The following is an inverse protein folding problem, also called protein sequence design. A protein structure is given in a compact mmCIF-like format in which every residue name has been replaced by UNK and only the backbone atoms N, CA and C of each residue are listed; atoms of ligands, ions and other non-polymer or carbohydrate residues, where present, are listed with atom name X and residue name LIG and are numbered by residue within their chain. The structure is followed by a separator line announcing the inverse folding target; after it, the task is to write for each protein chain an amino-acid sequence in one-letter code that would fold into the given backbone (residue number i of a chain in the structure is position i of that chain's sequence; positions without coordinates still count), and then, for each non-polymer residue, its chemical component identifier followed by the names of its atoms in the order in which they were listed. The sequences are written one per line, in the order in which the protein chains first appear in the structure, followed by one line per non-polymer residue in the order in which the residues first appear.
data_IF_858260670212
#
_entry.id   IF_858260670212
#
_cell.length_a   1.000
_cell.length_b   1.000
_cell.length_c   1.000
_cell.angle_alpha   90.00
_cell.angle_beta   90.00
_cell.angle_gamma   90.00
#
_symmetry.space_group_name_H-M   'P 1'
#
loop_
_entity.id
_entity.type
_entity.pdbx_description
1 polymer ?
#
# COMPACT_ATOMS: atom_id res chain seq x y z
N UNK A 1 -13.32 -34.09 -29.43
CA UNK A 1 -12.29 -33.13 -29.42
C UNK A 1 -12.93 -31.52 -28.14
N UNK A 2 -12.83 -31.32 -27.01
CA UNK A 2 -13.32 -30.38 -26.28
C UNK A 2 -12.32 -29.43 -26.53
N UNK A 3 -12.45 -28.14 -26.78
CA UNK A 3 -11.85 -27.06 -26.77
C UNK A 3 -12.03 -26.32 -25.50
N UNK A 4 -10.60 -26.40 -24.61
CA UNK A 4 -10.82 -25.68 -23.61
C UNK A 4 -11.12 -24.26 -23.66
N UNK A 5 -12.23 -24.02 -22.71
CA UNK A 5 -13.14 -22.11 -22.73
C UNK A 5 -11.81 -21.87 -21.85
N UNK A 6 -10.91 -20.46 -22.75
CA UNK A 6 -10.85 -19.44 -22.08
C UNK A 6 -10.21 -18.88 -20.53
N UNK A 7 -8.77 -19.21 -20.41
CA UNK A 7 -7.96 -18.56 -18.96
C UNK A 7 -7.91 -16.91 -19.61
N UNK A 8 -7.80 -16.44 -20.15
CA UNK A 8 -7.22 -15.16 -20.95
C UNK A 8 -8.70 -14.28 -20.67
N UNK A 9 -9.93 -14.42 -20.85
CA UNK A 9 -10.73 -13.55 -21.18
C UNK A 9 -11.67 -13.43 -19.73
N UNK A 10 -11.40 -13.94 -18.35
CA UNK A 10 -11.44 -14.21 -17.32
C UNK A 10 -10.45 -13.16 -16.44
N UNK A 11 -9.60 -13.52 -16.52
CA UNK A 11 -8.19 -12.22 -16.01
C UNK A 11 -8.43 -11.19 -16.72
N UNK A 12 -8.54 -10.62 -18.00
CA UNK A 12 -8.65 -9.39 -18.51
C UNK A 12 -10.57 -8.92 -18.15
N UNK A 13 -11.24 -9.58 -17.79
CA UNK A 13 -12.77 -9.11 -17.35
C UNK A 13 -12.70 -8.79 -15.36
N UNK A 14 -11.35 -9.14 -15.09
CA UNK A 14 -11.08 -9.06 -13.49
C UNK A 14 -10.35 -7.59 -13.36
N UNK A 15 -9.53 -7.84 -14.12
CA UNK A 15 -8.69 -6.45 -14.65
C UNK A 15 -9.23 -5.29 -15.01
N UNK A 16 -10.43 -5.22 -15.61
CA UNK A 16 -11.31 -3.87 -16.53
C UNK A 16 -12.14 -4.21 -15.07
N UNK A 17 -12.92 -4.74 -14.20
CA UNK A 17 -13.88 -4.53 -13.15
C UNK A 17 -12.63 -3.95 -12.00
N UNK A 18 -11.33 -4.32 -11.85
CA UNK A 18 -11.02 -3.72 -10.86
C UNK A 18 -10.45 -2.37 -11.23
N UNK A 19 -10.07 -1.68 -12.31
CA UNK A 19 -10.39 -0.68 -13.11
C UNK A 19 -11.02 0.74 -13.50
N UNK A 20 -12.36 -0.67 -13.30
CA UNK A 20 -14.00 0.64 -13.11
C UNK A 20 -13.64 0.99 -11.77
N UNK A 21 -13.23 -0.02 -10.98
CA UNK A 21 -13.23 -0.04 -9.44
C UNK A 21 -12.19 1.10 -8.72
N UNK A 22 -11.32 1.07 -9.17
CA UNK A 22 -10.48 2.22 -9.08
C UNK A 22 -10.39 3.11 -9.95
N UNK A 23 -11.42 3.65 -10.73
CA UNK A 23 -11.88 5.10 -11.48
C UNK A 23 -12.92 5.68 -10.77
N UNK A 24 -13.84 4.57 -10.07
CA UNK A 24 -15.09 5.14 -8.88
C UNK A 24 -13.92 5.70 -7.88
N UNK A 25 -13.46 4.82 -6.99
CA UNK A 25 -12.56 5.08 -6.01
C UNK A 25 -11.79 6.35 -6.06
N UNK A 26 -11.14 6.44 -7.33
CA UNK A 26 -10.64 7.65 -6.95
C UNK A 26 -11.59 9.22 -7.15
N UNK A 27 -12.22 9.10 -8.14
CA UNK A 27 -13.09 10.50 -8.27
C UNK A 27 -14.13 10.56 -6.86
N UNK A 28 -14.69 9.11 -6.78
CA UNK A 28 -15.76 9.27 -5.66
C UNK A 28 -15.80 8.95 -4.35
N UNK A 29 -14.49 8.31 -4.20
CA UNK A 29 -13.88 7.94 -2.46
C UNK A 29 -14.99 6.78 -2.32
N UNK A 30 -14.16 5.93 -1.18
CA UNK A 30 -14.47 4.37 -1.16
C UNK A 30 -15.75 4.07 -0.82
N UNK A 31 -16.71 5.19 -0.19
CA UNK A 31 -18.28 5.02 0.49
C UNK A 31 -19.01 4.71 -1.13
N UNK A 32 -18.24 5.30 -1.82
CA UNK A 32 -19.17 5.26 -3.51
C UNK A 32 -18.98 4.29 -4.02
N UNK A 33 -17.55 3.31 -4.17
CA UNK A 33 -17.43 1.92 -4.43
C UNK A 33 -18.41 0.97 -4.19
N UNK A 34 -19.54 0.75 -5.16
CA UNK A 34 -20.33 -0.49 -5.04
C UNK A 34 -20.34 -0.95 -6.16
N UNK A 35 -20.99 -2.34 -5.80
CA UNK A 35 -21.39 -3.26 -7.02
C UNK A 35 -21.72 -2.98 -8.00
N UNK A 36 -23.17 -2.10 -8.05
CA UNK A 36 -23.62 -1.30 -9.42
C UNK A 36 -23.07 -0.04 -9.75
N UNK A 37 -21.98 0.74 -8.95
CA UNK A 37 -21.04 2.01 -9.73
C UNK A 37 -20.17 0.97 -10.48
N UNK A 38 -19.31 0.46 -9.74
CA UNK A 38 -18.45 -0.47 -10.89
C UNK A 38 -19.34 -0.88 -12.17
N UNK A 39 -20.14 -1.69 -12.07
CA UNK A 39 -20.60 -2.37 -12.99
C UNK A 39 -21.23 -1.27 -14.57
N UNK A 40 -21.74 0.14 -13.96
CA UNK A 40 -21.78 0.89 -15.13
C UNK A 40 -20.19 1.46 -15.27
N UNK A 41 -19.29 1.69 -14.15
CA UNK A 41 -17.91 2.38 -14.80
C UNK A 41 -17.42 1.09 -15.84
N UNK A 42 -17.69 0.22 -15.62
CA UNK A 42 -17.29 -0.68 -16.73
C UNK A 42 -18.03 -1.64 -17.71
N UNK A 43 -19.35 -0.76 -17.75
CA UNK A 43 -20.37 -1.19 -19.04
C UNK A 43 -20.97 -2.61 -19.05
N UNK A 44 -20.74 -2.97 -17.43
CA UNK A 44 -21.39 -4.67 -17.80
C UNK A 44 -22.75 -5.18 -16.59
N UNK A 45 -23.57 -5.91 -16.94
CA UNK A 45 -23.76 -5.79 -15.83
C UNK A 45 -23.93 -6.47 -14.05
N UNK A 46 -24.30 -6.07 -13.16
CA UNK A 46 -24.09 -6.02 -11.80
C UNK A 46 -23.69 -7.68 -11.87
N UNK A 47 -24.15 -8.42 -12.15
CA UNK A 47 -24.44 -9.88 -11.68
C UNK A 47 -23.00 -10.18 -12.16
N UNK A 48 -22.22 -9.51 -13.50
CA UNK A 48 -20.85 -10.04 -13.59
C UNK A 48 -19.92 -9.76 -12.64
N UNK A 49 -20.12 -8.52 -11.78
CA UNK A 49 -18.91 -8.24 -10.98
C UNK A 49 -19.55 -9.07 -9.77
N UNK A 50 -20.80 -9.33 -9.07
CA UNK A 50 -21.01 -10.64 -8.05
C UNK A 50 -20.20 -11.93 -8.48
N UNK A 51 -20.43 -12.39 -9.55
CA UNK A 51 -19.30 -13.75 -10.30
C UNK A 51 -18.54 -13.34 -10.04
N UNK A 52 -17.53 -12.41 -9.56
CA UNK A 52 -15.87 -12.21 -9.86
C UNK A 52 -15.75 -11.80 -8.23
N UNK A 53 -16.45 -11.02 -7.51
CA UNK A 53 -15.55 -10.84 -6.09
C UNK A 53 -16.88 -11.12 -5.24
N UNK A 54 -18.22 -12.00 -5.62
CA UNK A 54 -18.54 -12.65 -4.52
C UNK A 54 -19.99 -11.37 -3.71
N UNK A 55 -19.03 -10.23 -3.27
CA UNK A 55 -19.75 -9.30 -2.49
C UNK A 55 -18.91 -7.69 -2.28
N UNK A 56 -19.79 -6.91 -2.07
CA UNK A 56 -19.21 -5.25 -1.88
C UNK A 56 -17.46 -5.36 -1.23
N UNK A 57 -17.61 -6.52 -0.08
CA UNK A 57 -16.40 -6.54 0.80
C UNK A 57 -14.87 -7.48 -0.20
N UNK A 58 -15.67 -8.33 -0.79
CA UNK A 58 -14.92 -9.11 -1.69
C UNK A 58 -14.01 -7.94 -2.99
N UNK A 59 -14.86 -6.97 -3.44
CA UNK A 59 -14.41 -5.86 -4.78
C UNK A 59 -14.07 -5.18 -3.71
N UNK A 60 -13.87 -4.59 -2.09
CA UNK A 60 -13.20 -3.70 -1.70
C UNK A 60 -11.69 -4.39 -1.37
N UNK A 61 -11.77 -5.67 -0.78
CA UNK A 61 -10.40 -6.65 -0.51
C UNK A 61 -9.63 -7.02 -1.92
N UNK A 62 -10.29 -7.07 -2.93
CA UNK A 62 -9.18 -7.11 -4.14
C UNK A 62 -8.86 -5.83 -4.41
N UNK A 63 -9.37 -4.85 -4.30
CA UNK A 63 -9.03 -3.18 -4.94
C UNK A 63 -8.00 -2.74 -3.51
N UNK A 64 -7.66 -3.23 -2.56
CA UNK A 64 -6.93 -3.37 -1.16
C UNK A 64 -5.63 -3.81 -1.61
N UNK A 65 -5.51 -5.39 -2.28
CA UNK A 65 -4.54 -5.77 -2.79
C UNK A 65 -3.95 -5.68 -3.85
N UNK A 66 -5.03 -4.79 -4.65
CA UNK A 66 -3.90 -3.87 -5.86
C UNK A 66 -3.24 -2.77 -4.96
N UNK A 67 -3.91 -2.18 -4.43
CA UNK A 67 -3.33 -1.30 -3.82
C UNK A 67 -1.94 -1.37 -2.93
N UNK A 68 -1.95 -2.28 -2.53
CA UNK A 68 -0.92 -3.40 -1.87
C UNK A 68 0.37 -3.39 -2.98
N UNK A 69 -0.11 -4.17 -4.16
CA UNK A 69 0.94 -4.09 -5.34
C UNK A 69 1.45 -2.62 -6.06
N UNK A 70 0.81 -2.17 -5.63
CA UNK A 70 0.99 -0.64 -6.52
C UNK A 70 1.90 -0.23 -5.45
N UNK A 71 1.46 0.03 -4.12
CA UNK A 71 2.85 0.48 -3.38
C UNK A 71 3.95 -0.78 -2.68
N UNK A 72 3.89 -1.72 -3.23
CA UNK A 72 5.14 -2.42 -3.50
C UNK A 72 5.91 -1.94 -4.64
N UNK A 73 5.62 -1.83 -5.55
CA UNK A 73 5.99 -1.10 -7.21
C UNK A 73 6.54 0.10 -6.68
N UNK A 74 5.83 0.77 -5.80
CA UNK A 74 6.76 2.08 -5.55
C UNK A 74 7.64 2.30 -4.35
N UNK A 75 7.79 1.53 -3.31
CA UNK A 75 8.85 1.03 -2.89
C UNK A 75 10.08 0.21 -3.48
N UNK A 76 9.77 -0.52 -4.50
CA UNK A 76 11.32 -1.42 -5.32
C UNK A 76 11.74 -0.28 -5.65
N UNK A 77 12.45 -0.14 -5.53
CA UNK A 77 13.74 0.77 -5.61
C UNK A 77 15.48 0.25 -6.05
N UNK A 78 15.34 -0.88 -6.37
CA UNK A 78 16.27 -1.69 -6.83
C UNK A 78 17.72 -1.81 -5.87
N UNK A 79 18.92 -2.38 -6.35
CA UNK A 79 19.89 -2.61 -5.57
C UNK A 79 20.93 -1.31 -5.24
N UNK A 80 20.58 -0.48 -6.16
CA UNK A 80 21.99 1.02 -6.25
C UNK A 80 22.19 1.13 -4.83
N UNK A 81 22.81 1.66 -4.87
CA UNK A 81 23.39 2.61 -3.60
C UNK A 81 23.55 2.17 -2.70
N UNK A 82 24.09 2.62 -1.44
CA UNK A 82 23.79 2.05 0.14
C UNK A 82 22.72 1.76 0.84
N UNK A 83 22.47 0.88 1.80
CA UNK A 83 21.61 0.27 2.46
C UNK A 83 20.63 1.75 2.80
N UNK A 84 21.31 3.26 3.48
CA UNK A 84 20.61 3.67 4.24
C UNK A 84 19.85 4.69 2.79
N UNK A 85 20.52 4.83 1.58
CA UNK A 85 19.87 5.41 0.64
C UNK A 85 18.90 4.64 -0.19
N UNK A 86 18.96 3.63 -0.34
CA UNK A 86 18.06 2.76 -0.33
C UNK A 86 16.43 3.15 0.21
N UNK A 87 17.06 2.62 1.53
CA UNK A 87 15.70 3.36 2.38
C UNK A 87 14.84 4.48 2.10
N UNK A 88 15.65 5.29 2.10
CA UNK A 88 15.57 7.01 1.84
C UNK A 88 14.60 6.85 0.51
N UNK A 89 14.93 6.00 -0.31
CA UNK A 89 14.26 6.18 -2.03
C UNK A 89 13.05 5.35 -1.71
N UNK A 90 12.50 4.50 -1.31
CA UNK A 90 11.82 3.62 -0.74
C UNK A 90 10.92 4.40 0.38
N UNK A 91 11.16 4.89 1.29
CA UNK A 91 10.07 6.05 1.84
C UNK A 91 9.75 6.90 1.28
N UNK A 92 10.36 7.72 0.08
CA UNK A 92 9.83 8.31 -0.52
C UNK A 92 8.80 8.05 -1.61
N UNK A 93 9.21 6.74 -2.21
CA UNK A 93 8.31 5.76 -3.06
C UNK A 93 7.02 5.40 -2.57
N UNK A 94 6.77 5.35 -0.56
CA UNK A 94 5.44 5.10 -0.29
C UNK A 94 5.47 6.66 -0.03
N UNK A 95 5.61 7.51 0.34
CA UNK A 95 5.06 9.35 0.31
C UNK A 95 4.10 9.01 -1.12
N UNK A 96 5.38 9.13 -2.13
CA UNK A 96 4.42 9.24 -3.62
C UNK A 96 3.19 8.49 -4.00
N UNK A 97 3.44 7.38 -3.66
CA UNK A 97 2.01 6.50 -3.78
C UNK A 97 1.13 7.07 -2.72
N UNK A 98 1.03 7.53 -2.12
CA UNK A 98 0.10 7.92 -0.92
C UNK A 98 -0.58 9.37 -1.06
N UNK A 99 0.39 10.40 -1.83
CA UNK A 99 -0.10 11.92 -2.04
C UNK A 99 -0.76 11.47 -3.59
N UNK A 100 -0.29 10.71 -4.64
CA UNK A 100 -0.75 10.42 -5.77
C UNK A 100 -2.05 10.03 -6.06
N UNK A 101 -2.42 8.40 -4.88
CA UNK A 101 -3.55 8.08 -4.88
C UNK A 101 -4.17 7.87 -2.95
N UNK A 102 -4.27 9.43 -2.93
CA UNK A 102 -4.73 9.25 -1.57
C UNK A 102 -5.81 8.38 -0.84
N UNK A 103 -7.24 7.91 -1.79
CA UNK A 103 -8.08 7.38 -1.64
C UNK A 103 -7.86 5.78 -1.50
N UNK A 104 -6.42 5.13 -2.66
CA UNK A 104 -6.25 3.99 -2.53
C UNK A 104 -5.46 3.77 -1.30
N UNK A 105 -4.63 4.69 -0.80
CA UNK A 105 -3.88 4.69 0.27
C UNK A 105 -4.87 4.50 1.59
N UNK A 106 -5.70 5.57 1.67
CA UNK A 106 -6.29 5.06 3.27
C UNK A 106 -7.24 3.69 2.83
N UNK A 107 -7.67 3.18 1.81
CA UNK A 107 -8.62 1.94 1.58
C UNK A 107 -7.47 0.92 2.17
N UNK A 108 -6.54 0.72 2.02
CA UNK A 108 -5.02 -0.08 2.46
C UNK A 108 -5.37 -0.45 4.26
N UNK A 109 -5.62 0.51 4.52
CA UNK A 109 -5.65 1.14 6.19
C UNK A 109 -7.12 0.70 6.97
N UNK A 110 -8.44 1.18 6.26
CA UNK A 110 -9.71 0.86 6.10
C UNK A 110 -10.18 -0.67 5.68
N UNK A 111 -9.94 -1.53 4.78
CA UNK A 111 -10.05 -2.88 4.28
C UNK A 111 -9.05 -3.99 5.10
N UNK A 112 -10.50 -4.60 6.38
CA UNK A 112 -9.46 -5.45 6.84
C UNK A 112 -8.97 -5.03 8.08
N UNK A 113 -8.42 -5.93 9.38
CA UNK A 113 -7.86 -5.70 10.22
C UNK A 113 -6.98 -6.57 10.69
N UNK A 114 -5.53 -6.68 10.70
CA UNK A 114 -4.77 -7.92 10.79
C UNK A 114 -5.05 -8.08 12.12
N UNK A 115 -5.54 -7.77 13.20
CA UNK A 115 -6.38 -8.56 14.48
C UNK A 115 -7.27 -9.08 14.56
N UNK A 116 -8.36 -8.51 13.38
CA UNK A 116 -10.07 -9.21 13.58
C UNK A 116 -9.88 -10.53 12.59
N UNK A 117 -8.94 -10.56 11.04
CA UNK A 117 -8.83 -11.44 10.33
C UNK A 117 -7.18 -11.72 10.05
N UNK A 118 -6.65 -12.47 10.74
CA UNK A 118 -5.14 -13.00 10.77
C UNK A 118 -5.17 -13.45 9.16
N UNK A 119 -6.12 -14.21 8.96
CA UNK A 119 -6.31 -15.11 7.36
C UNK A 119 -6.56 -14.61 6.04
N UNK A 120 -6.89 -13.75 6.16
CA UNK A 120 -7.24 -12.71 5.31
C UNK A 120 -6.59 -12.91 4.18
N UNK A 121 -6.55 -12.66 2.68
CA UNK A 121 -5.52 -12.64 1.48
C UNK A 121 -5.06 -10.57 1.99
N UNK A 122 -5.81 -9.90 2.06
CA UNK A 122 -5.33 -8.62 2.43
C UNK A 122 -4.29 -8.54 3.65
N UNK A 123 -5.00 -9.13 4.79
CA UNK A 123 -3.16 -9.18 5.97
C UNK A 123 -2.48 -9.70 5.35
N UNK A 124 -2.07 -11.20 4.37
CA UNK A 124 -1.03 -11.54 4.31
C UNK A 124 -0.54 -10.89 3.11
N UNK A 125 -1.02 -9.90 2.20
CA UNK A 125 -0.43 -9.18 0.99
C UNK A 125 0.35 -8.05 2.30
N UNK A 126 -0.48 -7.34 3.04
CA UNK A 126 0.26 -6.15 3.88
C UNK A 126 1.17 -6.72 4.75
N UNK A 127 1.50 -8.08 5.06
CA UNK A 127 2.65 -8.11 5.69
C UNK A 127 3.67 -8.44 4.91
N UNK A 128 3.43 -9.07 3.61
CA UNK A 128 4.29 -9.30 2.50
C UNK A 128 5.26 -8.13 2.53
N UNK A 129 4.26 -7.05 2.08
CA UNK A 129 4.82 -5.57 2.04
C UNK A 129 5.78 -4.77 2.85
N UNK A 130 5.41 -5.44 4.14
CA UNK A 130 5.77 -4.95 4.99
C UNK A 130 7.38 -5.64 5.72
N UNK A 131 7.52 -7.36 4.85
CA UNK A 131 8.27 -7.77 5.19
C UNK A 131 9.51 -6.97 4.37
N UNK A 132 9.12 -6.66 3.19
CA UNK A 132 10.24 -5.62 2.08
C UNK A 132 10.73 -4.68 2.98
N UNK A 133 10.19 -3.98 4.05
CA UNK A 133 10.87 -3.14 4.55
C UNK A 133 11.75 -3.91 5.62
N UNK A 134 11.25 -4.43 6.27
CA UNK A 134 12.51 -5.37 7.18
C UNK A 134 13.52 -5.70 6.61
N UNK A 135 13.64 -6.49 5.51
CA UNK A 135 14.59 -6.62 4.54
C UNK A 135 15.50 -6.01 4.07
N UNK A 136 15.03 -4.24 3.57
CA UNK A 136 15.67 -3.37 3.88
C UNK A 136 16.42 -2.79 5.14
N UNK A 137 15.66 -2.92 6.18
CA UNK A 137 16.38 -2.33 7.66
C UNK A 137 17.04 -3.53 7.95
N UNK A 138 17.39 -4.81 7.31
CA UNK A 138 18.51 -5.96 7.81
C UNK A 138 20.00 -5.36 7.02
N UNK A 139 19.53 -4.92 5.97
CA UNK A 139 20.82 -3.92 5.53
C UNK A 139 21.39 -3.04 6.19
N UNK A 140 21.05 -2.77 7.36
CA UNK A 140 21.26 -1.03 7.96
C UNK A 140 22.62 -2.17 9.29
N UNK A 141 23.57 -1.43 9.68
CA UNK A 141 24.38 -1.71 11.12
C UNK A 141 23.25 -1.09 11.95
N UNK A 142 22.57 -1.54 12.63
CA UNK A 142 21.70 -1.85 13.40
C UNK A 142 22.56 -1.55 14.89
N UNK A 143 21.82 -0.44 15.70
CA UNK A 143 22.38 -0.49 17.24
C UNK A 143 22.13 -1.69 18.30
N UNK A 144 23.22 -2.34 18.52
CA UNK A 144 23.26 -3.56 19.11
C UNK A 144 21.88 -3.97 20.31
N UNK A 145 21.49 -5.39 19.66
CA UNK A 145 20.44 -5.85 20.15
C UNK A 145 19.03 -4.72 19.74
N UNK A 146 18.83 -4.40 18.66
CA UNK A 146 17.69 -4.15 18.39
C UNK A 146 17.47 -4.70 17.23
N UNK A 147 16.11 -5.79 17.31
CA UNK A 147 15.57 -6.09 16.11
C UNK A 147 15.24 -5.64 15.15
N UNK A 148 15.42 -6.22 13.87
CA UNK A 148 14.55 -5.41 12.90
C UNK A 148 13.56 -5.35 12.67
N UNK A 149 12.78 -6.21 12.98
CA UNK A 149 11.33 -6.22 13.04
C UNK A 149 11.15 -4.64 13.25
N UNK A 150 10.93 -4.66 15.04
CA UNK A 150 10.83 -3.40 15.75
C UNK A 150 11.43 -2.08 14.51
N UNK A 151 12.97 -2.69 14.63
CA UNK A 151 13.72 -1.27 13.54
C UNK A 151 12.41 -1.05 12.38
N UNK A 152 12.09 -1.73 11.71
CA UNK A 152 11.28 -1.85 10.52
C UNK A 152 9.85 -1.09 11.06
N UNK A 153 9.15 -1.27 12.16
CA UNK A 153 7.87 -0.78 12.65
C UNK A 153 8.33 0.76 13.24
N UNK A 154 9.13 0.92 13.60
CA UNK A 154 9.80 2.50 14.51
C UNK A 154 9.73 3.22 13.28
N UNK A 155 10.83 3.07 11.96
CA UNK A 155 10.32 3.50 10.32
C UNK A 155 9.16 3.70 9.66
N UNK A 156 8.26 2.64 10.14
CA UNK A 156 7.03 2.81 9.44
C UNK A 156 6.12 3.61 10.41
N UNK A 157 6.31 3.55 11.32
CA UNK A 157 5.37 5.04 12.41
C UNK A 157 5.66 5.87 12.18
N UNK A 158 7.29 6.58 11.23
CA UNK A 158 7.67 7.73 11.38
C UNK A 158 7.25 8.16 9.90
N UNK A 159 7.37 7.23 9.04
CA UNK A 159 7.24 7.34 7.83
C UNK A 159 5.23 7.48 7.31
N UNK A 160 4.38 6.81 7.97
CA UNK A 160 3.35 6.72 8.09
C UNK A 160 2.57 7.83 8.73
N UNK A 161 2.96 8.46 9.80
CA UNK A 161 2.58 9.68 10.72
C UNK A 161 2.96 10.63 9.69
N UNK A 162 3.66 11.26 9.42
CA UNK A 162 4.44 11.49 8.38
C UNK A 162 3.62 12.47 6.95
N UNK A 163 3.32 10.56 6.33
CA UNK A 163 2.60 11.33 5.24
C UNK A 163 0.65 11.64 5.91
N UNK A 164 0.14 10.49 6.74
CA UNK A 164 -0.77 11.03 7.31
C UNK A 164 -1.38 12.33 7.57
N UNK A 165 -0.42 13.24 8.34
CA UNK A 165 -0.22 14.06 8.72
C UNK A 165 -0.31 14.93 7.53
N UNK A 166 0.42 14.83 6.68
CA UNK A 166 0.59 15.86 5.17
C UNK A 166 -0.87 15.43 4.10
N UNK A 167 -1.73 14.47 4.12
CA UNK A 167 -2.48 14.30 3.35
C UNK A 167 -3.77 15.20 4.61
N UNK A 168 -3.76 15.09 6.04
CA UNK A 168 -4.45 15.89 6.49
C UNK A 168 -4.35 17.79 6.49
N UNK A 169 -3.42 17.95 5.67
CA UNK A 169 -2.84 19.19 5.32
C UNK A 169 -2.57 19.80 6.81
N UNK A 170 -2.50 19.32 7.89
CA UNK A 170 -1.95 19.37 9.42
C UNK A 170 -0.55 19.82 9.68
N UNK A 171 0.65 19.65 8.43
CA UNK A 171 1.80 20.00 8.74
C UNK A 171 2.39 21.56 9.28
N UNK A 172 2.99 21.23 10.01
CA UNK A 172 3.18 22.64 10.44
C UNK A 172 4.72 23.45 10.05
N UNK A 173 5.17 22.99 9.00
CA UNK A 173 6.33 23.24 8.67
C UNK A 173 6.04 23.75 7.29
N UNK A 174 6.26 24.82 6.47
CA UNK A 174 6.47 25.64 5.89
C UNK A 174 6.50 24.35 4.18
N UNK A 175 7.57 23.35 4.48
CA UNK A 175 7.77 22.39 3.62
C UNK A 175 7.63 21.03 3.82
N UNK A 176 6.42 20.67 3.94
CA UNK A 176 6.40 18.95 3.93
C UNK A 176 7.41 17.94 3.66
N UNK A 177 7.98 17.86 2.30
CA UNK A 177 8.47 17.11 1.35
C UNK A 177 10.02 17.11 2.30
N UNK A 178 10.71 18.46 2.91
CA UNK A 178 11.58 18.31 3.34
C UNK A 178 11.47 17.92 4.63
N UNK A 179 10.57 18.42 5.13
CA UNK A 179 10.18 17.74 6.86
C UNK A 179 10.04 16.15 6.92
N UNK A 180 9.16 15.52 5.86
CA UNK A 180 9.06 14.13 5.56
C UNK A 180 10.74 13.55 5.23
N UNK A 181 11.54 13.89 4.71
CA UNK A 181 12.71 13.78 4.30
C UNK A 181 13.49 13.82 5.88
N UNK A 182 13.40 14.99 6.46
CA UNK A 182 14.01 15.15 7.65
C UNK A 182 13.99 13.92 8.81
N UNK A 183 12.72 13.86 8.92
CA UNK A 183 11.79 12.88 9.80
C UNK A 183 12.30 10.94 9.50
N UNK A 184 12.80 11.04 7.99
CA UNK A 184 13.36 9.89 7.75
C UNK A 184 14.47 9.43 8.27
N UNK A 185 15.50 10.43 7.99
CA UNK A 185 16.91 10.48 8.44
C UNK A 185 17.35 10.90 9.75
N UNK A 186 16.54 11.35 10.86
CA UNK A 186 16.26 11.66 12.25
C UNK A 186 15.85 9.60 12.47
N UNK A 187 14.73 8.84 12.35
CA UNK A 187 15.04 8.12 12.38
C UNK A 187 15.69 7.02 11.81
N UNK A 188 16.17 6.72 10.83
CA UNK A 188 17.34 5.66 10.09
C UNK A 188 18.53 6.17 11.13
N UNK A 189 18.83 7.25 11.44
CA UNK A 189 20.53 7.83 12.26
C UNK A 189 19.93 7.20 13.70
N UNK A 190 19.29 7.62 14.04
CA UNK A 190 18.52 6.58 15.39
C UNK A 190 18.24 5.23 15.79
N UNK A 191 18.42 4.26 14.56
CA UNK A 191 17.98 2.93 14.50
C UNK A 191 19.51 2.44 14.47
N UNK A 192 20.46 3.48 13.90
CA UNK A 192 21.85 2.93 13.96
C UNK A 192 22.91 3.56 15.10
N UNK A 193 22.75 4.89 15.60
CA UNK A 193 23.61 5.48 16.98
C UNK A 193 23.19 4.73 18.16
N UNK A 194 23.89 4.09 18.38
CA UNK A 194 24.02 3.64 19.92
C UNK A 194 23.37 4.07 21.15
N UNK A 195 22.55 3.60 22.29
CA UNK A 195 22.42 4.80 23.51
C UNK A 195 23.54 4.94 24.14
N UNK A 196 23.51 6.30 24.41
CA UNK A 196 24.65 7.02 25.60
C UNK A 196 24.59 6.12 26.77
#
# INVERSE_FOLDING_TARGET
MTVPRRRTASEQVSVALLDAAETVLDRDGAAAVTVRAVAREAGVAPMGVYNRFSSKDGLLAALAIRAFDDLAAAIDVGPEGGPADRLHRACRGYRRFALSHPARYTLIFDVGSPAADPASPVTARGREVFAVLVDMVRGLTLRRGLDPLHAAQALWNGQHGAVTLELAGVVQTPDAAATFDQTIDVVIRGLQTPRA
#
